data_IF_502646026011
#
_entry.id   IF_502646026011
#
_cell.length_a   1.000
_cell.length_b   1.000
_cell.length_c   1.000
_cell.angle_alpha   90.00
_cell.angle_beta   90.00
_cell.angle_gamma   90.00
#
_symmetry.space_group_name_H-M   'P 1'
#
loop_
_entity.id
_entity.type
_entity.pdbx_description
1 polymer ?
#
# COMPACT_ATOMS: atom_id res chain seq x y z
N UNK A 1 26.05 -19.14 -16.44
CA UNK A 1 25.74 -18.90 -17.80
C UNK A 1 26.00 -17.88 -17.99
N UNK A 2 26.71 -18.10 -19.24
CA UNK A 2 27.53 -15.99 -19.47
C UNK A 2 26.64 -15.23 -20.80
N UNK A 3 25.67 -14.28 -19.52
CA UNK A 3 24.92 -13.47 -19.77
C UNK A 3 26.19 -12.20 -20.78
N UNK A 4 26.40 -12.07 -21.86
CA UNK A 4 27.09 -11.36 -22.42
C UNK A 4 26.35 -9.86 -22.87
N UNK A 5 27.21 -8.78 -23.32
CA UNK A 5 26.34 -7.36 -23.90
C UNK A 5 25.68 -7.37 -25.12
N UNK A 6 26.30 -8.29 -25.91
CA UNK A 6 25.18 -8.87 -27.03
C UNK A 6 24.09 -9.84 -27.40
N UNK A 7 23.98 -10.15 -26.23
CA UNK A 7 22.32 -10.72 -26.19
C UNK A 7 21.60 -9.55 -25.23
N UNK A 8 22.15 -8.95 -24.55
CA UNK A 8 21.18 -8.13 -23.53
C UNK A 8 20.79 -7.15 -24.61
N UNK A 9 21.64 -6.05 -25.78
CA UNK A 9 21.81 -5.29 -26.47
C UNK A 9 20.37 -6.04 -27.63
N UNK A 10 20.49 -7.62 -28.10
CA UNK A 10 19.57 -8.04 -28.74
C UNK A 10 18.24 -7.78 -28.11
N UNK A 11 18.04 -8.55 -26.84
CA UNK A 11 16.52 -7.95 -25.90
C UNK A 11 16.08 -6.70 -26.02
N UNK A 12 17.40 -5.85 -25.73
CA UNK A 12 16.42 -4.55 -25.61
C UNK A 12 16.50 -3.83 -27.01
N UNK A 13 16.97 -4.13 -28.02
CA UNK A 13 16.09 -3.83 -29.49
C UNK A 13 15.03 -4.12 -30.75
N UNK A 14 15.40 -5.73 -29.97
CA UNK A 14 13.98 -6.49 -30.64
C UNK A 14 12.94 -6.12 -29.19
N UNK A 15 12.99 -5.76 -28.26
CA UNK A 15 12.11 -5.23 -26.76
C UNK A 15 11.41 -6.88 -26.84
N UNK A 16 12.04 -7.44 -26.49
CA UNK A 16 11.83 -8.98 -26.16
C UNK A 16 12.11 -8.93 -24.38
N UNK A 17 11.19 -8.28 -23.92
CA UNK A 17 11.30 -7.94 -22.64
C UNK A 17 9.44 -8.54 -22.26
N UNK A 18 9.48 -9.46 -21.27
CA UNK A 18 8.31 -9.58 -20.49
C UNK A 18 8.31 -9.91 -18.68
N UNK A 19 6.87 -10.23 -18.42
CA UNK A 19 6.57 -9.32 -16.93
C UNK A 19 6.42 -10.78 -16.11
N UNK A 20 7.26 -10.76 -15.22
CA UNK A 20 6.77 -11.74 -14.34
C UNK A 20 5.87 -11.24 -13.24
N UNK A 21 4.92 -11.32 -12.23
CA UNK A 21 4.66 -10.83 -10.96
C UNK A 21 4.81 -10.82 -9.89
N UNK A 22 5.08 -10.67 -8.71
CA UNK A 22 4.89 -10.78 -7.38
C UNK A 22 3.79 -10.39 -6.35
N UNK A 23 2.92 -11.13 -5.63
CA UNK A 23 1.98 -10.80 -5.25
C UNK A 23 2.43 -9.85 -3.77
N UNK A 24 2.19 -9.21 -3.43
CA UNK A 24 2.01 -8.74 -2.29
C UNK A 24 0.40 -8.79 -1.04
N UNK A 25 1.04 -9.25 0.09
CA UNK A 25 -0.18 -9.80 1.16
C UNK A 25 -0.40 -9.33 1.89
N UNK A 26 -1.93 -9.08 2.39
CA UNK A 26 -2.45 -8.54 3.69
C UNK A 26 -2.96 -10.05 4.37
N UNK A 27 -2.34 -10.39 5.80
CA UNK A 27 -2.47 -11.12 6.69
C UNK A 27 -4.25 -11.31 7.09
N UNK A 28 -4.32 -9.67 7.51
CA UNK A 28 -5.58 -9.36 8.35
C UNK A 28 -6.83 -9.69 7.22
N UNK A 29 -6.53 -9.33 5.90
CA UNK A 29 -7.62 -9.48 4.74
C UNK A 29 -7.59 -10.91 4.10
N UNK A 30 -5.89 -11.29 4.26
CA UNK A 30 -5.66 -12.85 3.70
C UNK A 30 -6.08 -12.64 2.23
N UNK A 31 -5.38 -11.55 1.57
CA UNK A 31 -5.94 -10.85 0.56
C UNK A 31 -4.34 -10.74 -0.28
N UNK A 32 -3.99 -10.51 -1.75
CA UNK A 32 -3.65 -10.24 -2.42
C UNK A 32 -4.21 -8.24 -2.51
N UNK A 33 -2.98 -7.61 -1.86
CA UNK A 33 -3.61 -6.30 -2.36
C UNK A 33 -2.53 -5.43 -3.55
N UNK A 34 -1.97 -6.31 -4.06
CA UNK A 34 -1.22 -5.66 -4.62
C UNK A 34 -0.13 -6.54 -5.70
N UNK A 35 0.29 -5.91 -6.82
CA UNK A 35 1.27 -6.92 -7.17
C UNK A 35 2.04 -6.09 -7.89
N UNK A 36 3.64 -6.71 -7.82
CA UNK A 36 4.77 -5.97 -8.21
C UNK A 36 5.29 -6.50 -9.54
N UNK A 37 5.16 -5.76 -10.73
CA UNK A 37 5.59 -6.01 -11.73
C UNK A 37 6.96 -5.78 -11.70
N UNK A 38 7.74 -7.37 -12.47
CA UNK A 38 8.95 -7.65 -12.70
C UNK A 38 9.57 -7.82 -13.51
N UNK A 39 9.88 -7.06 -14.47
CA UNK A 39 10.61 -7.34 -16.10
C UNK A 39 11.73 -8.29 -16.08
N UNK A 40 11.68 -8.97 -16.99
CA UNK A 40 13.00 -10.20 -17.49
C UNK A 40 12.98 -9.76 -18.96
N UNK A 41 14.54 -10.18 -19.14
CA UNK A 41 14.72 -10.04 -20.84
C UNK A 41 14.43 -11.69 -21.25
N UNK A 42 13.86 -12.12 -22.57
CA UNK A 42 13.97 -12.92 -23.16
C UNK A 42 15.35 -13.16 -24.21
N UNK A 43 16.13 -13.75 -24.22
CA UNK A 43 16.83 -13.70 -25.39
C UNK A 43 16.81 -15.76 -25.76
N UNK A 44 15.92 -16.28 -26.88
CA UNK A 44 15.93 -17.19 -27.47
C UNK A 44 15.68 -18.64 -26.35
N UNK A 45 14.50 -17.85 -25.25
CA UNK A 45 14.44 -19.23 -24.13
C UNK A 45 15.35 -18.59 -22.85
N UNK A 46 16.41 -18.12 -22.81
CA UNK A 46 17.30 -17.39 -21.90
C UNK A 46 17.16 -16.30 -20.76
N UNK A 47 16.22 -16.58 -19.93
CA UNK A 47 16.14 -15.72 -18.76
C UNK A 47 17.04 -14.59 -18.52
N UNK A 48 16.76 -13.10 -18.92
CA UNK A 48 17.88 -12.31 -18.55
C UNK A 48 17.04 -11.22 -17.37
N UNK A 49 17.80 -11.23 -16.19
CA UNK A 49 17.67 -11.13 -15.24
C UNK A 49 17.61 -9.10 -15.03
N UNK A 50 16.83 -8.08 -14.49
CA UNK A 50 16.47 -7.15 -14.61
C UNK A 50 18.16 -6.44 -14.33
N UNK A 51 18.92 -6.81 -13.48
CA UNK A 51 20.28 -6.49 -12.56
C UNK A 51 20.89 -6.24 -14.28
N UNK A 52 21.48 -7.21 -15.04
CA UNK A 52 22.08 -6.98 -16.00
C UNK A 52 21.40 -6.30 -17.06
N UNK A 53 20.18 -6.09 -17.53
CA UNK A 53 19.42 -4.90 -18.29
C UNK A 53 20.25 -3.51 -17.81
N UNK A 54 19.30 -3.58 -17.07
CA UNK A 54 19.89 -2.10 -15.97
C UNK A 54 21.44 -2.05 -15.69
N UNK A 55 22.38 -2.64 -15.98
CA UNK A 55 23.54 -2.60 -15.66
C UNK A 55 23.96 -2.18 -16.99
N UNK A 56 24.10 -3.28 -18.48
CA UNK A 56 23.98 -2.53 -19.20
C UNK A 56 23.47 -1.50 -20.36
N UNK A 57 22.28 -0.95 -19.58
CA UNK A 57 21.70 0.46 -19.93
C UNK A 57 22.49 2.15 -19.44
N UNK A 58 23.15 1.67 -17.97
CA UNK A 58 23.65 2.38 -17.93
C UNK A 58 24.93 2.63 -18.03
N UNK A 59 25.65 1.34 -18.57
CA UNK A 59 27.50 1.49 -19.30
C UNK A 59 27.19 1.69 -20.83
N UNK A 60 25.63 2.24 -21.05
CA UNK A 60 25.92 2.26 -22.83
C UNK A 60 24.39 3.38 -22.82
N UNK A 61 24.57 4.09 -21.84
CA UNK A 61 24.05 5.43 -21.71
C UNK A 61 22.27 5.08 -22.75
N UNK A 62 21.40 4.17 -22.32
CA UNK A 62 20.28 3.65 -22.64
C UNK A 62 19.20 3.97 -21.73
N UNK A 63 19.49 3.89 -20.24
CA UNK A 63 18.59 3.92 -18.92
C UNK A 63 16.68 3.81 -19.65
N UNK A 64 16.95 5.50 -19.92
CA UNK A 64 15.78 5.65 -20.04
C UNK A 64 14.56 4.87 -21.23
N UNK A 65 15.50 4.27 -22.38
CA UNK A 65 15.10 3.33 -22.96
C UNK A 65 14.50 2.25 -22.41
N UNK A 66 15.51 1.52 -21.48
CA UNK A 66 14.73 0.43 -20.93
C UNK A 66 14.17 -0.03 -19.75
N UNK A 67 13.90 1.70 -18.62
CA UNK A 67 12.86 1.46 -17.74
C UNK A 67 11.69 1.87 -18.31
N UNK A 68 11.54 2.67 -19.47
CA UNK A 68 10.26 2.85 -20.25
C UNK A 68 9.75 1.63 -20.77
N UNK A 69 10.19 0.79 -21.58
CA UNK A 69 9.97 0.45 -22.15
C UNK A 69 9.78 -1.12 -21.10
N UNK A 70 10.34 -1.48 -20.13
CA UNK A 70 9.63 -2.32 -18.72
C UNK A 70 8.36 -1.96 -18.04
N UNK A 71 8.51 -0.30 -17.91
CA UNK A 71 7.26 -0.03 -17.38
C UNK A 71 5.70 -0.28 -18.86
N UNK A 72 5.98 0.00 -20.27
CA UNK A 72 4.84 -0.23 -20.64
C UNK A 72 4.90 -1.47 -21.17
N UNK A 73 5.55 -3.16 -21.07
CA UNK A 73 5.02 -3.98 -20.83
C UNK A 73 4.75 -4.58 -19.66
N UNK A 74 5.18 -4.18 -18.67
CA UNK A 74 4.31 -3.94 -17.27
C UNK A 74 3.05 -3.77 -17.39
N UNK A 75 2.28 -2.57 -17.69
CA UNK A 75 1.11 -2.44 -17.89
C UNK A 75 0.43 -2.55 -19.03
N UNK A 76 0.84 -3.18 -19.62
CA UNK A 76 0.74 -3.79 -21.27
C UNK A 76 0.14 -5.34 -20.99
N UNK A 77 0.75 -5.66 -19.79
CA UNK A 77 0.83 -7.15 -19.19
C UNK A 77 -0.75 -7.43 -18.40
N UNK A 78 -0.57 -6.58 -17.38
CA UNK A 78 -1.71 -5.94 -16.45
C UNK A 78 -3.23 -5.51 -16.93
N UNK A 79 -2.98 -5.11 -17.91
CA UNK A 79 -4.51 -4.56 -18.28
C UNK A 79 -5.38 -5.80 -19.10
N UNK A 80 -4.42 -6.57 -19.33
CA UNK A 80 -5.22 -7.89 -19.60
C UNK A 80 -5.54 -8.88 -18.94
N UNK A 81 -5.34 -8.00 -17.39
CA UNK A 81 -6.53 -9.20 -16.52
C UNK A 81 -7.73 -8.54 -16.08
N UNK A 82 -8.69 -9.38 -15.47
CA UNK A 82 -9.68 -8.99 -15.36
C UNK A 82 -10.18 -8.51 -13.69
N UNK A 83 -8.79 -9.27 -13.12
CA UNK A 83 -9.64 -9.14 -11.50
C UNK A 83 -7.91 -8.93 -11.25
N UNK A 84 -7.83 -7.71 -11.22
CA UNK A 84 -6.63 -6.62 -10.45
C UNK A 84 -6.62 -6.29 -9.37
N UNK A 85 -5.42 -6.22 -8.42
CA UNK A 85 -4.98 -5.32 -7.16
C UNK A 85 -4.59 -4.72 -7.71
N UNK A 86 -3.75 -3.05 -6.92
CA UNK A 86 -2.94 -2.49 -7.08
C UNK A 86 -1.89 -2.64 -8.08
N UNK A 87 -1.36 -2.15 -9.33
CA UNK A 87 0.32 -2.68 -9.87
C UNK A 87 0.94 -1.69 -9.10
N UNK A 88 1.98 -2.46 -8.43
CA UNK A 88 3.37 -1.67 -8.11
C UNK A 88 4.62 -1.95 -9.84
N UNK A 89 5.11 -0.69 -9.85
CA UNK A 89 5.50 -0.62 -10.92
C UNK A 89 7.16 0.30 -10.62
N UNK A 90 8.04 -0.34 -11.20
CA UNK A 90 9.23 0.14 -10.65
C UNK A 90 9.80 1.39 -11.82
N UNK A 91 10.64 2.43 -11.03
CA UNK A 91 11.08 3.21 -11.42
C UNK A 91 12.50 4.08 -11.20
N UNK A 92 13.01 3.79 -12.22
CA UNK A 92 14.88 4.01 -12.01
C UNK A 92 15.48 5.20 -12.57
N UNK A 93 15.25 6.06 -11.00
CA UNK A 93 15.74 7.32 -10.22
C UNK A 93 16.31 8.07 -11.07
N UNK A 94 17.77 7.54 -11.20
CA UNK A 94 18.45 7.95 -12.32
C UNK A 94 18.22 8.67 -13.71
N UNK A 95 17.15 8.25 -14.34
CA UNK A 95 16.59 9.10 -15.20
C UNK A 95 15.78 10.51 -15.47
N UNK A 96 15.85 10.58 -13.99
CA UNK A 96 15.28 11.57 -13.48
C UNK A 96 16.40 13.31 -13.71
N UNK A 97 17.69 13.14 -14.16
CA UNK A 97 19.15 13.54 -14.57
C UNK A 97 19.15 13.98 -15.87
N UNK A 98 17.92 13.53 -16.52
CA UNK A 98 17.98 13.29 -17.93
C UNK A 98 16.55 13.98 -18.73
N UNK A 99 15.59 13.61 -17.55
CA UNK A 99 14.13 14.63 -17.99
C UNK A 99 13.10 15.08 -17.21
N UNK A 100 12.77 16.27 -17.45
CA UNK A 100 12.24 17.10 -16.92
C UNK A 100 11.02 16.02 -15.74
N UNK A 101 11.29 16.48 -14.65
CA UNK A 101 10.56 15.47 -13.30
C UNK A 101 9.09 16.07 -13.78
N UNK A 102 8.24 14.68 -13.85
CA UNK A 102 6.75 14.82 -13.89
C UNK A 102 6.09 15.18 -15.33
N UNK A 103 7.10 14.54 -16.19
CA UNK A 103 6.68 14.96 -18.08
C UNK A 103 5.73 14.03 -17.98
N UNK A 104 4.94 13.72 -17.42
CA UNK A 104 3.57 12.90 -17.53
C UNK A 104 3.61 11.27 -18.50
N UNK A 105 4.70 10.84 -18.52
CA UNK A 105 4.45 9.73 -19.52
C UNK A 105 4.14 8.56 -18.89
N UNK A 106 4.21 8.53 -17.74
CA UNK A 106 3.48 7.37 -16.45
C UNK A 106 2.29 7.37 -17.03
N UNK A 107 1.58 8.50 -16.95
CA UNK A 107 -0.04 8.82 -16.67
C UNK A 107 -0.14 8.66 -18.41
N UNK A 108 0.30 9.13 -19.16
CA UNK A 108 -0.16 8.47 -20.60
C UNK A 108 -0.17 7.08 -20.96
N UNK A 109 1.04 6.52 -21.26
CA UNK A 109 1.14 4.84 -20.87
C UNK A 109 0.01 4.01 -19.67
N UNK A 110 -0.15 4.99 -18.39
CA UNK A 110 -1.73 4.49 -17.71
C UNK A 110 -2.78 4.47 -18.78
N UNK A 111 -3.22 5.33 -19.00
CA UNK A 111 -4.37 5.83 -20.06
C UNK A 111 -4.59 5.43 -21.22
N UNK A 112 -3.45 4.96 -21.92
CA UNK A 112 -3.43 3.96 -23.02
C UNK A 112 -3.49 2.57 -23.10
N UNK A 113 -3.56 2.25 -21.66
CA UNK A 113 -3.79 0.89 -21.68
C UNK A 113 -4.80 0.50 -20.08
N UNK A 114 -5.94 2.18 -20.22
CA UNK A 114 -7.21 1.81 -19.91
C UNK A 114 -7.00 1.26 -17.94
N UNK A 115 -5.72 1.92 -17.13
CA UNK A 115 -5.69 1.30 -16.03
C UNK A 115 -5.96 3.07 -14.94
N UNK A 116 -6.59 3.45 -14.33
CA UNK A 116 -6.43 4.12 -13.32
C UNK A 116 -6.05 4.54 -12.79
N UNK A 117 -5.04 6.04 -12.70
CA UNK A 117 -3.30 6.35 -11.47
C UNK A 117 -3.79 5.63 -10.40
N UNK A 118 -5.33 5.94 -9.72
CA UNK A 118 -5.67 4.80 -8.26
C UNK A 118 -5.01 3.86 -8.15
N UNK A 119 -4.90 2.83 -9.42
CA UNK A 119 -4.42 1.11 -9.15
C UNK A 119 -3.07 1.26 -9.62
N UNK A 120 -2.18 2.02 -9.66
CA UNK A 120 -0.77 2.06 -9.59
C UNK A 120 0.08 2.94 -8.80
N UNK A 121 1.01 1.93 -8.05
CA UNK A 121 2.16 1.91 -7.43
C UNK A 121 3.31 2.48 -7.89
N UNK A 122 3.94 3.98 -7.89
CA UNK A 122 5.32 4.19 -8.13
C UNK A 122 6.24 3.43 -7.24
N UNK A 123 7.47 2.50 -7.63
CA UNK A 123 8.19 2.40 -6.60
C UNK A 123 9.46 3.14 -7.17
N UNK A 124 10.20 3.65 -6.06
CA UNK A 124 10.84 4.79 -6.23
C UNK A 124 12.29 4.44 -5.81
N UNK A 125 13.42 3.15 -6.35
CA UNK A 125 14.79 3.19 -5.89
C UNK A 125 15.45 4.57 -6.00
N UNK A 126 15.88 5.17 -4.91
CA UNK A 126 16.63 5.85 -5.07
C UNK A 126 17.91 6.25 -5.07
N UNK A 127 18.97 5.07 -5.16
CA UNK A 127 20.33 4.82 -4.67
C UNK A 127 21.17 6.09 -5.77
N UNK A 128 20.50 6.33 -6.98
CA UNK A 128 20.79 6.92 -8.10
C UNK A 128 20.83 8.46 -8.50
N UNK A 129 19.94 8.98 -7.57
CA UNK A 129 19.50 10.47 -8.12
C UNK A 129 20.52 11.78 -7.40
N UNK A 130 21.03 12.29 -8.50
CA UNK A 130 22.00 13.64 -8.37
C UNK A 130 21.08 14.76 -7.43
N UNK A 131 19.80 14.74 -8.27
CA UNK A 131 19.18 15.82 -7.11
C UNK A 131 17.92 15.27 -6.37
N UNK A 132 17.73 15.52 -5.06
CA UNK A 132 16.69 15.23 -4.85
C UNK A 132 15.21 16.62 -4.50
N UNK A 133 15.52 17.60 -4.74
CA UNK A 133 14.55 18.11 -5.43
C UNK A 133 13.70 17.68 -6.88
N UNK A 134 14.39 17.11 -7.88
CA UNK A 134 13.60 16.67 -8.87
C UNK A 134 12.68 15.13 -8.48
N UNK A 135 13.41 14.57 -7.33
CA UNK A 135 12.27 13.26 -7.00
C UNK A 135 11.28 14.03 -6.12
N UNK A 136 11.56 14.92 -5.36
CA UNK A 136 10.34 15.41 -4.83
C UNK A 136 9.23 15.93 -5.73
N UNK A 137 9.67 16.74 -7.04
CA UNK A 137 8.88 17.01 -8.04
C UNK A 137 8.03 16.42 -8.51
N UNK A 138 9.27 14.87 -8.75
CA UNK A 138 8.53 13.78 -9.47
C UNK A 138 7.33 13.00 -8.61
N UNK A 139 7.42 12.95 -7.77
CA UNK A 139 6.61 12.43 -6.66
C UNK A 139 5.24 13.29 -6.19
N UNK A 140 5.27 14.05 -6.09
CA UNK A 140 4.32 15.50 -5.88
C UNK A 140 3.62 15.70 -7.12
N UNK A 141 3.88 15.82 -8.65
CA UNK A 141 3.39 15.45 -9.77
C UNK A 141 2.53 13.90 -9.82
N UNK A 142 3.04 13.00 -9.64
CA UNK A 142 2.38 11.95 -9.66
C UNK A 142 1.59 11.43 -9.17
N UNK A 143 1.39 11.85 -7.59
CA UNK A 143 0.48 11.83 -6.53
C UNK A 143 -0.81 12.83 -6.98
N UNK A 144 -0.63 14.33 -7.19
CA UNK A 144 -1.49 15.10 -7.58
C UNK A 144 -2.35 14.61 -9.30
N UNK A 145 -1.93 13.49 -9.66
CA UNK A 145 -2.54 12.87 -10.61
C UNK A 145 -2.98 11.63 -10.42
N UNK A 146 -3.01 11.37 -8.60
CA UNK A 146 -3.97 10.23 -8.57
C UNK A 146 -3.18 8.59 -8.00
N UNK A 147 -1.91 8.62 -8.50
CA UNK A 147 -1.02 7.45 -8.53
C UNK A 147 -0.37 7.77 -6.61
N UNK A 148 -0.21 6.37 -6.17
CA UNK A 148 0.53 6.01 -4.54
C UNK A 148 1.99 5.88 -5.65
N UNK A 149 2.80 6.54 -4.09
CA UNK A 149 4.39 6.13 -3.86
C UNK A 149 4.67 6.03 -3.05
N UNK A 150 5.38 4.52 -3.44
CA UNK A 150 6.07 3.81 -2.40
C UNK A 150 7.86 4.04 -2.95
N UNK A 151 8.38 4.38 -1.31
CA UNK A 151 9.43 4.13 -1.12
C UNK A 151 10.50 2.88 -1.34
N UNK A 152 11.03 2.58 -2.41
CA UNK A 152 11.56 0.94 -2.41
C UNK A 152 12.98 0.82 -1.84
N UNK A 153 13.27 -0.73 -1.34
CA UNK A 153 14.24 -1.02 -0.44
C UNK A 153 15.48 -0.23 0.89
N UNK A 154 14.22 0.42 1.86
CA UNK A 154 13.99 0.78 2.71
C UNK A 154 15.11 0.07 4.06
N UNK A 155 16.00 0.17 4.15
CA UNK A 155 17.06 -0.09 5.24
C UNK A 155 17.81 0.79 5.82
N UNK A 156 18.91 0.38 6.53
CA UNK A 156 19.37 0.99 7.93
C UNK A 156 20.41 2.28 7.04
N UNK A 157 20.39 2.69 6.57
CA UNK A 157 21.37 3.78 6.25
C UNK A 157 21.18 5.25 6.68
N UNK A 158 22.11 5.73 6.46
CA UNK A 158 22.45 7.55 7.33
C UNK A 158 20.77 8.56 6.56
N UNK A 159 20.42 7.61 5.42
CA UNK A 159 19.51 9.46 4.51
C UNK A 159 18.23 8.62 4.48
N UNK A 160 17.68 7.22 5.22
CA UNK A 160 16.61 7.18 5.20
C UNK A 160 15.38 7.64 5.51
N UNK A 161 15.84 8.38 6.96
CA UNK A 161 15.00 9.42 7.48
C UNK A 161 14.53 11.04 6.73
N UNK A 162 16.02 11.05 5.99
CA UNK A 162 15.54 12.52 5.29
C UNK A 162 14.85 12.43 3.81
N UNK A 163 14.99 11.13 3.63
CA UNK A 163 14.22 10.91 2.10
C UNK A 163 12.82 10.34 2.32
N UNK A 164 12.39 9.74 3.83
CA UNK A 164 11.61 9.38 3.87
C UNK A 164 10.72 10.93 4.14
N UNK A 165 10.97 11.89 4.45
CA UNK A 165 10.35 13.55 4.90
C UNK A 165 10.46 13.95 3.73
N UNK A 166 11.16 13.56 2.92
CA UNK A 166 11.42 14.82 1.52
C UNK A 166 10.24 13.94 0.57
N UNK A 167 9.97 12.53 0.27
CA UNK A 167 9.30 11.79 -0.60
C UNK A 167 8.01 12.18 -0.06
N UNK A 168 7.84 11.67 1.38
CA UNK A 168 6.31 11.56 2.08
C UNK A 168 5.53 10.58 1.62
N UNK A 169 6.45 9.38 1.48
CA UNK A 169 5.87 8.06 0.64
C UNK A 169 4.55 7.72 0.73
N UNK A 170 3.40 7.06 0.63
CA UNK A 170 2.60 6.39 0.47
C UNK A 170 2.65 5.11 0.80
N UNK A 171 3.59 4.57 1.00
CA UNK A 171 4.31 3.02 1.06
C UNK A 171 5.50 3.11 1.54
N UNK A 172 6.15 2.52 2.17
CA UNK A 172 7.11 2.03 2.71
C UNK A 172 7.79 0.68 2.37
N UNK A 173 8.23 -0.24 1.43
CA UNK A 173 9.00 -1.61 1.19
C UNK A 173 10.10 -1.46 2.36
N UNK A 174 9.92 -2.59 3.44
CA UNK A 174 11.23 -2.93 3.61
C UNK A 174 11.82 -3.82 3.31
N UNK A 175 13.35 -3.20 3.36
CA UNK A 175 14.58 -4.64 2.38
C UNK A 175 14.36 -6.07 3.15
N UNK A 176 14.68 -6.44 2.33
CA UNK A 176 15.00 -8.11 3.08
C UNK A 176 16.46 -8.19 4.06
N UNK A 177 17.07 -7.27 3.88
CA UNK A 177 17.93 -7.24 4.65
C UNK A 177 18.06 -7.04 6.33
N UNK A 178 17.04 -6.11 6.38
CA UNK A 178 16.34 -6.22 7.88
C UNK A 178 15.63 -6.65 8.32
N UNK A 179 14.48 -7.61 6.83
CA UNK A 179 13.57 -8.70 7.68
C UNK A 179 14.03 -10.08 7.52
N UNK A 180 15.07 -10.32 6.74
CA UNK A 180 15.58 -11.72 6.80
C UNK A 180 16.20 -12.30 8.63
N UNK A 181 16.05 -13.25 9.12
CA UNK A 181 16.42 -13.59 9.98
C UNK A 181 15.95 -12.67 11.10
N UNK A 182 14.54 -12.03 11.33
CA UNK A 182 14.56 -10.71 12.24
C UNK A 182 13.86 -11.50 13.51
N UNK A 183 13.62 -12.92 13.02
CA UNK A 183 12.62 -13.60 14.54
C UNK A 183 14.16 -13.76 15.63
N UNK A 184 15.07 -14.00 15.19
CA UNK A 184 16.62 -14.19 16.03
C UNK A 184 17.41 -12.77 15.92
N UNK A 185 17.44 -11.86 15.23
CA UNK A 185 17.99 -10.46 15.19
C UNK A 185 17.55 -9.47 15.88
N UNK A 186 17.76 -9.24 17.42
CA UNK A 186 17.41 -8.12 17.87
C UNK A 186 17.92 -6.61 17.41
N UNK A 187 18.68 -6.48 16.36
CA UNK A 187 18.94 -5.42 15.83
C UNK A 187 18.65 -5.42 14.96
N UNK A 188 17.75 -5.64 13.86
CA UNK A 188 17.14 -6.06 12.72
C UNK A 188 15.13 -5.71 12.96
N UNK A 189 15.27 -6.18 14.83
CA UNK A 189 13.80 -6.19 15.28
C UNK A 189 13.55 -4.44 15.41
N UNK A 190 14.87 -4.02 16.20
CA UNK A 190 14.70 -2.48 16.65
C UNK A 190 15.09 -1.28 15.47
N UNK A 191 15.61 -1.98 14.46
CA UNK A 191 16.01 -0.99 13.40
C UNK A 191 14.13 -0.92 12.61
N UNK A 192 13.83 -2.52 11.96
CA UNK A 192 12.09 -2.48 12.07
C UNK A 192 11.24 -1.69 12.67
N UNK A 193 11.31 -1.66 14.02
CA UNK A 193 10.09 -1.14 14.73
C UNK A 193 10.10 0.65 14.65
N UNK A 194 11.23 0.61 14.51
CA UNK A 194 11.79 2.28 14.25
C UNK A 194 10.82 2.53 12.40
N UNK A 195 11.15 2.21 12.04
CA UNK A 195 10.82 2.52 10.21
C UNK A 195 9.13 2.08 10.42
N UNK A 196 8.51 0.99 11.16
CA UNK A 196 7.00 1.07 11.41
C UNK A 196 6.73 1.99 12.39
N UNK A 197 7.36 2.47 13.36
CA UNK A 197 6.73 3.57 14.26
C UNK A 197 6.93 5.03 13.09
N UNK A 198 7.94 5.56 12.28
CA UNK A 198 8.17 6.45 11.28
C UNK A 198 6.91 6.11 10.54
N UNK A 199 6.64 5.52 9.48
CA UNK A 199 5.58 4.99 8.82
C UNK A 199 4.25 5.57 9.11
N UNK A 200 3.76 4.27 10.59
CA UNK A 200 2.78 4.89 11.26
C UNK A 200 2.59 6.79 11.28
N UNK A 201 3.83 7.19 11.93
CA UNK A 201 3.73 8.47 12.20
C UNK A 201 3.37 9.69 10.91
N UNK A 202 3.53 9.38 9.81
CA UNK A 202 3.43 10.01 7.99
C UNK A 202 1.85 9.22 7.79
N UNK A 203 1.84 7.98 8.20
CA UNK A 203 0.40 7.85 7.80
C UNK A 203 0.71 6.60 6.38
N UNK A 204 1.85 6.22 6.27
CA UNK A 204 2.48 5.49 4.99
C UNK A 204 2.08 4.12 5.68
N UNK A 205 1.88 2.94 4.53
CA UNK A 205 1.79 1.64 5.05
C UNK A 205 3.11 1.21 4.69
N UNK A 206 2.92 -0.19 5.32
CA UNK A 206 4.30 -0.88 5.31
C UNK A 206 4.63 -2.16 4.53
N UNK A 207 5.25 -2.48 3.52
CA UNK A 207 5.76 -4.00 3.44
C UNK A 207 6.54 -4.44 3.75
N UNK A 208 6.75 -5.85 4.15
CA UNK A 208 7.96 -6.29 4.71
C UNK A 208 8.70 -7.25 3.65
N UNK A 209 9.57 -6.42 3.20
CA UNK A 209 9.91 -7.87 1.72
C UNK A 209 10.88 -9.01 2.14
N UNK A 210 10.93 -9.93 1.10
CA UNK A 210 11.58 -11.07 1.27
C UNK A 210 11.31 -11.57 2.32
N UNK A 211 10.04 -11.65 2.78
CA UNK A 211 9.96 -12.92 3.96
C UNK A 211 9.97 -14.27 3.39
N UNK A 212 10.61 -15.45 3.94
CA UNK A 212 10.91 -16.97 3.49
C UNK A 212 10.55 -17.26 4.20
N UNK A 213 10.64 -17.52 5.45
CA UNK A 213 9.61 -17.96 6.94
C UNK A 213 8.74 -17.62 7.71
N UNK A 214 7.78 -18.66 8.33
CA UNK A 214 6.63 -18.05 8.73
C UNK A 214 6.99 -16.98 10.16
N UNK A 215 8.22 -17.97 11.09
CA UNK A 215 8.62 -16.56 12.14
C UNK A 215 8.87 -15.41 11.80
N UNK A 216 9.40 -14.92 10.46
CA UNK A 216 9.76 -14.37 9.90
C UNK A 216 8.78 -12.89 9.84
N UNK A 217 7.56 -13.86 9.07
CA UNK A 217 6.12 -12.98 8.91
C UNK A 217 5.51 -13.00 10.30
N UNK A 218 5.41 -13.77 11.37
CA UNK A 218 4.73 -13.46 12.93
C UNK A 218 5.43 -12.59 13.27
N UNK A 219 7.02 -12.25 13.34
CA UNK A 219 7.61 -11.33 13.98
C UNK A 219 7.04 -9.85 13.30
N UNK A 220 7.34 -10.00 11.86
CA UNK A 220 7.08 -8.54 11.34
C UNK A 220 5.48 -8.00 11.48
N UNK A 221 4.85 -9.15 11.68
CA UNK A 221 3.42 -8.70 12.18
C UNK A 221 3.11 -8.33 13.09
N UNK A 222 3.39 -8.97 14.51
CA UNK A 222 3.89 -8.93 15.51
C UNK A 222 4.28 -7.24 16.22
N UNK A 223 5.04 -7.23 15.51
CA UNK A 223 5.99 -5.53 15.08
C UNK A 223 5.09 -4.61 14.62
N UNK A 224 3.93 -4.72 13.62
CA UNK A 224 2.85 -3.80 13.37
C UNK A 224 3.06 -3.45 11.72
N UNK A 225 3.33 -4.22 10.71
CA UNK A 225 3.78 -4.40 9.30
C UNK A 225 2.46 -4.53 8.62
N UNK A 226 1.99 -3.82 7.74
CA UNK A 226 0.44 -3.91 7.38
C UNK A 226 0.82 -4.89 6.04
N UNK A 227 1.73 -5.05 5.20
CA UNK A 227 1.59 -6.39 4.39
C UNK A 227 2.85 -6.74 3.95
N UNK A 228 2.50 -7.97 3.45
CA UNK A 228 3.92 -8.85 2.91
C UNK A 228 4.03 -9.27 1.72
N UNK A 229 5.72 -9.44 1.15
CA UNK A 229 6.17 -10.49 -0.18
C UNK A 229 7.19 -10.69 0.34
N UNK A 230 7.33 -12.32 -0.39
CA UNK A 230 8.51 -12.95 -0.34
C UNK A 230 7.77 -14.47 -0.85
N UNK A 231 9.35 -14.97 -0.57
CA UNK A 231 9.04 -16.41 -1.47
C UNK A 231 8.37 -17.55 -0.32
N UNK A 232 8.19 -17.24 0.78
CA UNK A 232 7.29 -17.51 1.82
C UNK A 232 5.70 -17.78 0.97
N UNK A 233 5.36 -16.49 0.58
CA UNK A 233 4.10 -16.99 -0.15
C UNK A 233 4.24 -17.53 -1.66
N UNK A 234 4.91 -16.44 -2.47
CA UNK A 234 4.95 -16.68 -3.75
C UNK A 234 6.07 -16.30 -4.28
N UNK A 235 7.06 -16.66 -5.34
CA UNK A 235 7.78 -16.25 -6.18
C UNK A 235 7.27 -15.54 -7.07
N UNK A 236 7.61 -14.32 -7.84
CA UNK A 236 7.77 -13.60 -8.98
C UNK A 236 7.16 -15.37 -10.44
N UNK A 237 5.99 -14.76 -11.08
CA UNK A 237 5.50 -16.09 -11.87
C UNK A 237 4.84 -15.03 -12.87
N UNK A 238 3.87 -15.91 -13.96
CA UNK A 238 3.21 -15.26 -14.74
C UNK A 238 2.05 -15.27 -14.15
N UNK A 239 1.09 -14.20 -14.18
CA UNK A 239 -0.11 -13.59 -13.73
C UNK A 239 -1.07 -14.95 -13.34
N UNK A 240 -1.11 -16.07 -13.92
CA UNK A 240 -2.33 -16.94 -13.79
C UNK A 240 -1.93 -17.85 -12.99
N UNK A 241 -0.63 -17.84 -12.15
CA UNK A 241 -0.18 -18.82 -11.47
C UNK A 241 -0.10 -17.65 -9.63
N UNK A 242 -0.54 -16.57 -9.68
CA UNK A 242 -0.47 -15.69 -8.66
C UNK A 242 -1.60 -15.59 -7.54
N UNK A 243 -2.60 -16.75 -8.04
CA UNK A 243 -3.68 -17.40 -6.74
C UNK A 243 -3.47 -18.73 -6.86
N UNK A 244 -2.82 -19.31 -6.46
CA UNK A 244 -2.27 -20.35 -6.24
C UNK A 244 -2.71 -20.79 -5.14
N UNK A 245 -3.21 -22.55 -4.83
CA UNK A 245 -3.68 -22.40 -3.75
C UNK A 245 -2.84 -22.92 -2.52
N UNK A 246 -1.53 -22.84 -2.77
CA UNK A 246 -0.57 -23.28 -1.65
C UNK A 246 -0.25 -21.70 -1.49
N UNK A 247 -0.07 -20.29 -2.09
CA UNK A 247 0.07 -19.10 -1.31
C UNK A 247 -0.99 -19.09 -0.35
N UNK A 248 -2.32 -19.25 -0.72
CA UNK A 248 -3.88 -19.21 0.39
C UNK A 248 -3.44 -19.84 1.51
N UNK A 249 -3.19 -21.18 1.39
CA UNK A 249 -2.39 -22.16 2.27
C UNK A 249 -1.89 -21.61 3.29
N UNK A 250 -0.63 -21.23 3.01
CA UNK A 250 0.51 -20.10 4.08
C UNK A 250 -0.14 -19.24 4.17
N UNK A 251 -1.24 -18.92 3.48
CA UNK A 251 -1.61 -17.21 4.19
C UNK A 251 -2.45 -17.33 5.53
N UNK A 252 -3.40 -18.64 5.43
CA UNK A 252 -4.53 -19.09 6.16
C UNK A 252 -3.89 -19.81 7.99
N UNK A 253 -2.47 -20.27 7.30
CA UNK A 253 -1.53 -20.78 8.46
C UNK A 253 -0.63 -19.74 9.29
N UNK A 254 -0.53 -18.86 8.43
CA UNK A 254 0.02 -17.70 8.98
C UNK A 254 -1.06 -16.94 10.09
N UNK A 255 -2.43 -16.94 9.27
CA UNK A 255 -3.06 -15.98 10.43
C UNK A 255 -3.35 -16.81 11.51
N UNK A 256 -3.26 -17.92 11.32
CA UNK A 256 -3.93 -18.64 12.44
C UNK A 256 -2.94 -19.19 13.67
N UNK A 257 -1.65 -19.16 12.71
CA UNK A 257 -0.87 -19.17 14.61
C UNK A 257 -0.46 -17.81 14.84
N UNK A 258 -0.99 -16.16 14.37
CA UNK A 258 -0.67 -14.88 14.71
C UNK A 258 -2.16 -15.07 15.70
N UNK A 259 -3.25 -15.39 15.41
CA UNK A 259 -4.11 -15.56 16.55
C UNK A 259 -3.90 -16.27 17.83
N UNK A 260 -3.20 -17.75 17.57
CA UNK A 260 -3.20 -18.37 18.27
C UNK A 260 -1.80 -17.68 19.58
N UNK A 261 -0.64 -16.91 18.80
CA UNK A 261 0.14 -16.41 19.86
C UNK A 261 -0.52 -14.74 20.06
N UNK A 262 -1.24 -14.04 19.77
CA UNK A 262 -2.25 -12.82 20.23
C UNK A 262 -2.76 -13.46 21.72
N UNK A 263 -3.72 -14.91 21.39
CA UNK A 263 -4.03 -14.96 22.63
C UNK A 263 -3.46 -15.39 23.82
N UNK A 264 -2.61 -15.69 23.87
CA UNK A 264 -1.57 -16.28 24.98
C UNK A 264 -0.98 -15.10 25.83
N UNK A 265 -0.80 -13.56 25.39
CA UNK A 265 -0.67 -12.55 26.14
C UNK A 265 -1.97 -11.41 26.36
N UNK A 266 -3.01 -11.32 26.68
CA UNK A 266 -4.02 -10.78 27.38
C UNK A 266 -3.73 -9.73 28.19
N UNK A 267 -2.98 -8.64 28.09
CA UNK A 267 -2.71 -7.93 29.01
C UNK A 267 -3.22 -6.37 28.69
N UNK A 268 -3.61 -5.65 29.17
CA UNK A 268 -4.11 -4.31 28.81
C UNK A 268 -4.48 -3.27 27.26
N UNK A 269 -4.78 -4.30 26.65
CA UNK A 269 -5.78 -4.08 25.51
C UNK A 269 -7.09 -3.48 25.22
N UNK A 270 -7.58 -4.20 26.32
CA UNK A 270 -9.17 -4.46 26.57
C UNK A 270 -10.10 -3.39 27.13
N UNK A 271 -9.63 -2.61 27.70
CA UNK A 271 -10.56 -1.65 28.41
C UNK A 271 -10.75 -0.28 27.55
N UNK A 272 -9.90 0.08 26.69
CA UNK A 272 -9.67 1.16 25.65
C UNK A 272 -10.57 0.28 24.23
N UNK A 273 -10.57 -0.50 24.01
CA UNK A 273 -10.93 -1.48 22.82
C UNK A 273 -12.75 -1.50 22.69
N UNK A 274 -13.18 -1.77 24.42
CA UNK A 274 -14.71 -1.60 25.06
C UNK A 274 -15.40 -0.35 23.91
N UNK A 275 -14.33 0.53 24.69
CA UNK A 275 -14.66 2.22 24.71
C UNK A 275 -15.13 2.22 23.28
N UNK A 276 -14.03 2.09 22.56
CA UNK A 276 -14.33 2.07 21.00
C UNK A 276 -15.37 1.54 20.29
N UNK A 277 -15.48 0.18 20.22
CA UNK A 277 -17.03 -0.68 20.06
C UNK A 277 -18.15 -0.11 20.29
N UNK A 278 -17.98 0.68 21.35
CA UNK A 278 -19.66 1.37 22.16
C UNK A 278 -19.45 2.51 20.90
N UNK A 279 -18.70 3.58 20.73
CA UNK A 279 -18.60 4.39 19.96
C UNK A 279 -19.12 4.17 18.67
N UNK A 280 -18.70 2.96 17.84
CA UNK A 280 -18.84 2.80 16.54
C UNK A 280 -20.35 2.01 16.41
N UNK A 281 -20.92 1.52 17.28
CA UNK A 281 -22.43 0.41 18.03
C UNK A 281 -23.39 1.37 17.70
N UNK A 282 -23.28 2.65 18.78
CA UNK A 282 -24.27 3.28 18.56
C UNK A 282 -24.36 4.70 17.42
N UNK A 283 -23.39 4.59 17.12
CA UNK A 283 -23.24 5.25 15.61
C UNK A 283 -23.94 4.76 14.39
N UNK A 284 -23.72 3.31 14.58
CA UNK A 284 -24.41 2.05 13.53
C UNK A 284 -26.00 2.22 13.93
N UNK A 285 -26.10 2.07 15.06
CA UNK A 285 -27.88 2.06 16.02
C UNK A 285 -28.71 3.18 15.21
N UNK A 286 -27.99 4.56 15.26
CA UNK A 286 -28.99 5.68 14.43
C UNK A 286 -28.54 5.63 13.12
N UNK A 287 -27.61 4.96 12.61
CA UNK A 287 -27.43 4.90 10.85
C UNK A 287 -29.34 4.10 10.40
N UNK A 288 -28.89 3.23 11.23
CA UNK A 288 -29.60 1.83 10.55
C UNK A 288 -31.63 2.20 10.50
N UNK A 289 -32.09 2.07 8.99
CA UNK A 289 -33.25 2.52 9.28
C UNK A 289 -33.91 3.76 8.60
N UNK A 290 -32.37 4.89 8.96
CA UNK A 290 -32.55 5.80 8.49
C UNK A 290 -32.09 5.72 6.92
N UNK A 291 -33.08 7.34 6.23
CA UNK A 291 -33.08 7.60 4.62
C UNK A 291 -31.57 8.21 4.43
N UNK A 292 -30.88 7.38 3.50
CA UNK A 292 -29.29 8.00 2.91
C UNK A 292 -29.28 9.36 2.92
N UNK A 293 -30.45 10.32 2.42
CA UNK A 293 -30.37 11.51 2.00
C UNK A 293 -30.17 11.95 3.20
N UNK A 294 -30.33 11.26 4.54
CA UNK A 294 -30.50 12.12 6.17
C UNK A 294 -28.86 11.79 6.66
N UNK A 295 -27.84 10.61 6.09
CA UNK A 295 -26.77 10.03 6.44
C UNK A 295 -25.78 11.40 7.05
N UNK A 296 -25.74 12.14 6.20
CA UNK A 296 -24.49 13.71 6.29
C UNK A 296 -25.14 14.25 7.59
N UNK A 297 -26.77 14.39 7.88
CA UNK A 297 -27.21 15.34 8.75
C UNK A 297 -26.60 14.50 10.75
N UNK A 298 -26.99 13.05 10.46
CA UNK A 298 -26.58 12.39 11.58
C UNK A 298 -25.40 11.99 12.10
N UNK A 299 -24.36 11.92 10.84
CA UNK A 299 -23.09 12.29 11.75
C UNK A 299 -22.63 13.47 11.84
N UNK A 300 -23.19 14.87 11.29
CA UNK A 300 -23.07 15.73 11.65
C UNK A 300 -23.46 16.12 13.35
N UNK A 301 -24.64 15.49 13.24
CA UNK A 301 -24.93 15.45 15.04
C UNK A 301 -24.12 14.26 15.86
N UNK A 302 -23.93 12.92 15.25
CA UNK A 302 -23.83 12.35 16.30
C UNK A 302 -21.80 12.85 16.73
N UNK A 303 -21.20 13.72 15.61
CA UNK A 303 -19.82 14.37 15.54
C UNK A 303 -19.88 15.38 16.82
N UNK A 304 -20.96 15.87 16.72
CA UNK A 304 -21.27 17.09 17.61
C UNK A 304 -21.30 16.74 19.07
N UNK A 305 -22.04 15.43 19.20
CA UNK A 305 -22.14 15.07 20.89
C UNK A 305 -20.71 14.61 21.27
N UNK A 306 -20.09 14.07 20.29
CA UNK A 306 -18.44 13.24 20.91
C UNK A 306 -17.49 13.89 20.76
N UNK A 307 -16.90 14.63 21.71
CA UNK A 307 -15.34 15.54 21.25
C UNK A 307 -14.09 14.87 20.73
N UNK A 308 -14.23 13.23 21.03
CA UNK A 308 -13.35 12.29 20.58
C UNK A 308 -13.20 12.45 19.33
N UNK A 309 -14.11 12.72 18.64
CA UNK A 309 -14.18 12.41 17.29
C UNK A 309 -13.23 13.45 16.19
N UNK A 310 -12.45 13.13 15.33
CA UNK A 310 -12.53 13.61 14.46
C UNK A 310 -12.77 14.04 13.09
N UNK A 311 -13.72 12.94 12.71
CA UNK A 311 -14.57 12.66 11.24
C UNK A 311 -15.57 11.82 11.48
N UNK A 312 -16.15 11.32 10.45
CA UNK A 312 -16.81 10.26 10.10
C UNK A 312 -17.55 10.49 8.66
N UNK A 313 -17.61 9.07 8.07
CA UNK A 313 -17.81 8.88 6.73
C UNK A 313 -18.42 7.14 6.47
N UNK A 314 -19.34 7.70 5.24
CA UNK A 314 -19.74 5.97 5.09
C UNK A 314 -18.77 5.59 3.40
N UNK A 315 -19.14 4.17 3.65
CA UNK A 315 -18.42 3.68 2.06
C UNK A 315 -19.67 2.82 1.97
N UNK A 316 -19.93 2.62 0.69
CA UNK A 316 -20.51 1.49 -0.08
C UNK A 316 -20.06 0.02 -0.35
N UNK A 317 -20.75 -0.99 -0.36
CA UNK A 317 -19.92 -2.25 -0.38
C UNK A 317 -18.76 -2.66 -1.69
N UNK A 318 -18.43 -1.07 -2.31
CA UNK A 318 -18.15 -1.75 -3.60
C UNK A 318 -16.18 -0.67 -3.28
N UNK A 319 -16.38 -0.20 -1.94
CA UNK A 319 -15.41 0.76 -1.68
C UNK A 319 -15.20 1.84 -1.90
N UNK A 320 -16.56 2.85 -2.62
CA UNK A 320 -16.51 4.21 -2.88
C UNK A 320 -17.40 4.89 -1.62
N UNK A 321 -16.88 6.25 -1.09
CA UNK A 321 -17.28 7.23 -0.05
C UNK A 321 -18.87 7.15 -0.59
N UNK A 322 -19.64 7.57 0.08
CA UNK A 322 -21.71 8.02 -0.20
C UNK A 322 -21.62 9.03 0.69
N UNK A 323 -20.92 9.40 1.73
CA UNK A 323 -21.36 10.67 2.31
C UNK A 323 -20.04 11.61 2.09
N UNK A 324 -20.23 12.96 2.79
CA UNK A 324 -19.48 13.92 2.83
C UNK A 324 -18.59 13.41 3.94
N UNK A 325 -16.89 13.45 4.06
CA UNK A 325 -16.33 13.57 5.40
C UNK A 325 -16.28 14.16 6.34
N UNK A 326 -17.47 14.24 6.85
CA UNK A 326 -18.12 15.18 8.23
C UNK A 326 -17.36 15.18 9.37
N UNK A 327 -16.38 16.59 9.74
CA UNK A 327 -15.05 17.04 10.03
C UNK A 327 -15.67 17.04 11.60
N UNK A 328 -15.28 17.15 13.01
CA UNK A 328 -16.24 17.87 14.40
C UNK A 328 -15.42 19.23 13.65
N UNK A 329 -16.55 20.36 14.83
CA UNK A 329 -16.12 21.59 14.49
C UNK A 329 -14.94 22.12 14.96
N UNK A 330 -14.33 21.27 15.65
CA UNK A 330 -12.89 21.63 16.89
C UNK A 330 -11.93 21.16 15.76
N UNK A 331 -12.11 20.63 14.87
CA UNK A 331 -11.17 20.48 13.76
C UNK A 331 -10.11 20.99 13.08
N UNK A 332 -8.95 21.34 13.23
CA UNK A 332 -8.14 21.65 11.78
C UNK A 332 -7.37 20.89 10.83
N UNK A 333 -7.30 21.55 9.82
CA UNK A 333 -6.93 20.82 9.02
C UNK A 333 -5.95 21.56 8.53
N UNK A 334 -4.53 20.68 8.42
CA UNK A 334 -3.49 21.10 8.41
C UNK A 334 -3.18 21.98 6.85
N UNK A 335 -2.09 22.17 6.29
CA UNK A 335 -1.84 22.68 5.24
C UNK A 335 -1.70 21.35 4.06
N UNK A 336 -2.22 21.16 2.80
CA UNK A 336 -1.78 20.55 2.04
C UNK A 336 -2.99 19.08 2.52
N UNK A 337 -3.97 18.94 3.23
CA UNK A 337 -4.50 17.61 3.77
C UNK A 337 -5.92 18.48 3.65
N UNK A 338 -6.97 17.30 2.72
CA UNK A 338 -8.11 17.51 2.60
C UNK A 338 -9.17 16.75 2.59
N UNK A 339 -10.29 16.60 3.58
CA UNK A 339 -11.33 15.33 3.52
C UNK A 339 -11.33 14.78 2.51
N UNK A 340 -11.74 13.63 2.22
CA UNK A 340 -12.55 12.72 0.90
C UNK A 340 -13.88 13.20 1.33
N UNK A 341 -13.83 13.33 -0.28
CA UNK A 341 -15.60 13.77 -0.87
C UNK A 341 -16.05 12.49 -1.55
N UNK A 342 -17.60 12.65 -1.59
CA UNK A 342 -18.21 11.41 -1.70
C UNK A 342 -17.30 11.02 -3.41
N UNK A 343 -17.43 9.68 -4.06
CA UNK A 343 -17.18 8.93 -4.70
C UNK A 343 -15.16 8.76 -4.78
N UNK A 344 -15.14 9.05 -3.94
CA UNK A 344 -13.43 8.50 -3.49
C UNK A 344 -13.62 7.01 -3.15
N UNK A 345 -12.44 5.84 -3.72
CA UNK A 345 -12.44 4.84 -3.97
C UNK A 345 -11.82 4.63 -2.61
N UNK A 346 -12.35 3.45 -1.28
CA UNK A 346 -11.41 3.21 -0.11
C UNK A 346 -11.04 1.49 -0.24
N UNK A 347 -11.07 1.07 -1.60
CA UNK A 347 -10.76 -0.37 -1.47
C UNK A 347 -9.53 -0.58 -0.82
N UNK A 348 -8.44 0.35 -1.06
CA UNK A 348 -6.55 -0.27 -0.53
C UNK A 348 -6.92 -0.67 1.10
N UNK A 349 -7.64 0.11 1.55
CA UNK A 349 -7.66 0.66 3.61
C UNK A 349 -8.13 -0.19 3.68
N UNK A 350 -7.11 -0.15 5.26
CA UNK A 350 -7.52 -1.88 5.97
C UNK A 350 -8.60 -1.47 6.73
N UNK A 351 -9.42 -0.41 6.66
CA UNK A 351 -10.43 -0.20 7.80
C UNK A 351 -11.72 -0.48 6.93
N UNK A 352 -11.72 -0.42 5.60
CA UNK A 352 -12.67 -1.10 4.56
C UNK A 352 -12.85 -2.67 4.06
N UNK A 353 -11.35 -3.32 4.06
CA UNK A 353 -11.10 -4.30 3.40
C UNK A 353 -11.45 -5.13 4.71
N UNK A 354 -10.93 -4.72 5.69
CA UNK A 354 -11.41 -5.71 7.36
C UNK A 354 -12.58 -6.10 7.29
N UNK A 355 -13.64 -5.33 7.17
CA UNK A 355 -14.80 -5.03 7.70
C UNK A 355 -15.62 -5.89 6.28
N UNK A 356 -15.39 -5.42 5.18
CA UNK A 356 -15.62 -6.01 3.71
C UNK A 356 -15.60 -8.26 3.59
N UNK A 357 -14.55 -8.04 4.49
CA UNK A 357 -14.46 -9.53 3.95
C UNK A 357 -14.78 -10.33 5.74
N UNK A 358 -15.40 -9.94 6.17
CA UNK A 358 -15.30 -9.97 7.64
C UNK A 358 -14.55 -10.82 8.84
N UNK A 359 -13.06 -10.12 8.33
CA UNK A 359 -12.28 -10.45 9.45
C UNK A 359 -12.15 -10.28 10.71
N UNK A 360 -12.54 -8.62 10.64
CA UNK A 360 -12.66 -7.79 12.14
C UNK A 360 -13.50 -7.05 12.26
N UNK A 361 -14.63 -7.30 12.96
CA UNK A 361 -15.97 -6.40 12.94
C UNK A 361 -15.93 -5.76 14.46
N UNK A 362 -15.59 -4.72 14.82
CA UNK A 362 -15.43 -3.59 14.72
C UNK A 362 -14.14 -3.85 13.94
N UNK A 363 -13.44 -3.59 13.02
CA UNK A 363 -11.74 -3.37 12.92
C UNK A 363 -11.47 -1.76 13.57
N UNK A 364 -10.49 -2.10 14.26
CA UNK A 364 -9.54 -0.44 14.89
C UNK A 364 -7.97 -0.77 14.33
N UNK A 365 -7.63 0.28 14.25
CA UNK A 365 -6.20 0.46 13.43
C UNK A 365 -5.18 0.96 14.41
N UNK A 366 -4.64 1.37 14.11
CA UNK A 366 -3.22 1.64 14.74
C UNK A 366 -3.40 3.21 14.73
N UNK A 367 -2.61 4.15 15.77
CA UNK A 367 -2.76 5.40 14.91
C UNK A 367 -1.57 6.05 13.97
N UNK A 368 -2.06 6.69 13.00
CA UNK A 368 -1.70 7.35 12.15
C UNK A 368 -2.20 9.04 11.63
N UNK A 369 -1.13 9.07 10.27
CA UNK A 369 -1.50 10.60 10.11
C UNK A 369 -2.97 10.69 9.44
N UNK A 370 -4.18 11.41 9.93
CA UNK A 370 -5.07 11.16 8.98
C UNK A 370 -4.80 12.08 7.71
N UNK A 371 -5.50 11.51 6.59
CA UNK A 371 -5.26 12.06 5.21
C UNK A 371 -6.30 13.57 5.23
N UNK A 372 -7.97 13.38 6.05
CA UNK A 372 -8.05 14.78 6.22
C UNK A 372 -7.73 15.89 6.32
N UNK A 373 -7.12 15.73 7.65
CA UNK A 373 -6.75 16.59 8.80
C UNK A 373 -5.18 17.03 8.62
N UNK A 374 -4.01 15.76 8.25
CA UNK A 374 -2.69 15.70 8.87
C UNK A 374 -2.82 15.54 10.06
N UNK A 375 -3.41 15.49 10.95
CA UNK A 375 -3.19 14.74 12.70
C UNK A 375 -3.59 13.57 13.26
N UNK A 376 -2.49 13.54 13.76
CA UNK A 376 -2.84 12.00 14.22
C UNK A 376 -3.94 11.28 14.56
N UNK A 377 -4.50 10.50 13.68
CA UNK A 377 -5.67 9.80 14.52
C UNK A 377 -5.72 8.75 14.70
N UNK A 378 -7.00 7.65 14.86
CA UNK A 378 -7.15 6.05 14.66
C UNK A 378 -8.48 5.96 14.33
N UNK A 379 -8.37 5.08 13.31
CA UNK A 379 -9.79 4.99 12.53
C UNK A 379 -10.29 3.64 13.12
N UNK A 380 -11.45 3.95 13.58
CA UNK A 380 -12.75 2.77 13.82
C UNK A 380 -13.53 2.58 12.49
N UNK A 381 -13.83 1.30 12.29
CA UNK A 381 -14.86 0.88 11.11
C UNK A 381 -15.80 -0.28 11.69
N UNK A 382 -17.19 -0.20 11.33
CA UNK A 382 -17.79 -1.53 10.86
C UNK A 382 -18.76 -1.44 10.22
N UNK A 383 -19.69 -2.33 9.81
CA UNK A 383 -20.93 -2.57 9.10
C UNK A 383 -22.28 -2.50 9.15
N UNK A 384 -23.02 -1.82 8.51
CA UNK A 384 -24.34 -2.26 9.12
C UNK A 384 -25.42 -2.37 7.35
N UNK A 385 -26.46 -2.51 7.16
CA UNK A 385 -27.37 -3.16 6.27
C UNK A 385 -28.13 -1.76 5.95
N UNK A 386 -28.54 -1.01 5.09
CA UNK A 386 -29.46 0.17 5.08
C UNK A 386 -30.91 -0.34 4.86
N UNK A 387 -32.01 0.65 4.58
CA UNK A 387 -33.42 -0.17 4.21
C UNK A 387 -33.44 -0.79 2.86
N UNK A 388 -32.20 -0.82 1.92
CA UNK A 388 -32.43 -1.51 0.92
C UNK A 388 -31.59 -3.22 0.71
N UNK A 389 -31.02 -3.06 2.06
CA UNK A 389 -30.55 -4.79 2.22
C UNK A 389 -29.10 -4.42 1.66
N UNK A 390 -28.58 -3.05 1.48
CA UNK A 390 -27.02 -2.69 0.86
C UNK A 390 -26.39 -2.78 2.15
N UNK A 391 -25.17 -3.47 1.57
CA UNK A 391 -24.07 -3.56 3.18
C UNK A 391 -22.90 -1.59 3.16
N UNK A 392 -23.42 -0.77 4.24
CA UNK A 392 -22.12 0.17 4.15
C UNK A 392 -21.69 0.27 5.27
N UNK A 393 -20.43 0.43 5.34
CA UNK A 393 -19.32 0.14 6.30
C UNK A 393 -18.76 1.71 6.49
N UNK A 394 -19.13 2.33 7.55
CA UNK A 394 -19.10 3.49 8.71
C UNK A 394 -17.58 3.35 9.26
N UNK A 395 -16.64 4.79 8.97
CA UNK A 395 -15.40 4.94 9.59
C UNK A 395 -15.70 6.20 10.69
N UNK A 396 -14.81 6.35 11.63
CA UNK A 396 -14.91 6.87 12.44
C UNK A 396 -13.43 6.89 12.75
N UNK A 397 -12.80 8.27 12.68
CA UNK A 397 -11.62 8.71 13.18
C UNK A 397 -12.02 9.55 13.96
N UNK A 398 -10.78 9.38 15.39
CA UNK A 398 -10.45 9.40 16.60
C UNK A 398 -9.61 10.21 16.93
N UNK A 399 -9.51 11.36 17.28
CA UNK A 399 -8.65 12.01 17.72
C UNK A 399 -7.41 11.64 19.22
N UNK A 400 -6.34 11.77 18.54
CA UNK A 400 -5.45 11.63 19.84
C UNK A 400 -5.30 12.40 20.88
N UNK A 401 -5.77 12.13 22.25
CA UNK A 401 -5.89 12.99 23.06
C UNK A 401 -4.13 12.86 23.78
#
# INVERSE_FOLDING_TARGET
>A
MNITEDKIREVIDNKDIFVEFQPIYSLNTKKVIGIEALSRGDYHGEVISPYFLFKYARENDCVLKVDRLCREKAMSAFSKETIAPTLFVNFETSVLNDVVPGNGEILKTASENNISPENIVIELNESNVRDTYDLLMFADFYRSNGFLIALDNVSSGFDVQNRIMLINPDIIKIDRAIVSNIDTNLYNQEVFKSLINTAKQIGAMTVAEGVETVDEVLTCMLMGVDYFQGFYFSKPEQFNYLYSNEARLRLEDAALKLNLSMKKNPTVVNVKIETYKRIIYDLINRLTGIDPQKYNAELTNYINEHSEIECAFLIDSKGFQITDTVMSPDTEILAGYRPAIIGVNHDIKNYFYAIKEQIEDPFISGWYISGATGKSCKTISSHFYNSNNEMIVVCVDLKRR
#
